data_IF_926179670069
#
_entry.id   IF_926179670069
#
_cell.length_a   1.000
_cell.length_b   1.000
_cell.length_c   1.000
_cell.angle_alpha   90.00
_cell.angle_beta   90.00
_cell.angle_gamma   90.00
#
_symmetry.space_group_name_H-M   'P 1'
#
loop_
_entity.id
_entity.type
_entity.pdbx_description
1 polymer ?
#
# COMPACT_ATOMS: atom_id res chain seq x y z
N UNK A 1 -25.99 -3.09 -24.56
CA UNK A 1 -26.15 -1.36 -24.27
C UNK A 1 -25.13 -1.01 -23.43
N UNK A 2 -24.81 0.37 -24.50
CA UNK A 2 -23.62 1.37 -23.56
C UNK A 2 -24.50 2.27 -22.56
N UNK A 3 -24.45 1.40 -20.92
CA UNK A 3 -25.16 2.52 -20.29
C UNK A 3 -24.89 3.92 -20.41
N UNK A 4 -25.41 4.61 -20.17
CA UNK A 4 -25.42 6.22 -20.37
C UNK A 4 -24.29 6.31 -19.21
N UNK A 5 -23.49 7.36 -19.85
CA UNK A 5 -22.18 7.94 -18.58
C UNK A 5 -22.80 8.22 -17.36
N UNK A 6 -23.67 8.88 -17.50
CA UNK A 6 -24.17 10.08 -15.99
C UNK A 6 -24.82 9.04 -15.25
N UNK A 7 -25.44 8.05 -15.76
CA UNK A 7 -26.27 6.50 -14.67
C UNK A 7 -24.79 5.80 -14.15
N UNK A 8 -23.68 5.80 -14.50
CA UNK A 8 -22.44 5.15 -14.07
C UNK A 8 -21.85 5.85 -12.74
N UNK A 9 -22.16 7.50 -13.08
CA UNK A 9 -21.20 8.39 -11.84
C UNK A 9 -22.42 8.30 -10.39
N UNK A 10 -23.96 7.47 -10.53
CA UNK A 10 -24.72 7.07 -9.64
C UNK A 10 -23.88 6.57 -8.22
N UNK A 11 -23.41 5.53 -8.99
CA UNK A 11 -23.18 4.39 -8.46
C UNK A 11 -21.63 4.32 -7.45
N UNK A 12 -21.71 4.74 -6.17
CA UNK A 12 -20.40 4.81 -5.14
C UNK A 12 -19.23 3.59 -5.53
N UNK A 13 -19.93 2.68 -6.42
CA UNK A 13 -18.70 1.27 -6.52
C UNK A 13 -18.60 1.73 -8.29
N UNK A 14 -18.81 2.75 -8.92
CA UNK A 14 -17.85 2.64 -10.24
C UNK A 14 -16.59 2.73 -10.18
N UNK A 15 -15.86 3.80 -9.34
CA UNK A 15 -14.75 3.87 -8.70
C UNK A 15 -13.79 2.89 -8.73
N UNK A 16 -14.37 1.94 -7.77
CA UNK A 16 -13.59 0.78 -7.34
C UNK A 16 -13.93 -0.26 -8.78
N UNK A 17 -14.63 -0.09 -9.27
CA UNK A 17 -14.56 -1.09 -10.80
C UNK A 17 -13.54 -1.13 -11.69
N UNK A 18 -13.26 0.81 -11.85
CA UNK A 18 -12.00 1.04 -12.64
C UNK A 18 -11.15 0.78 -12.24
N UNK A 19 -10.60 1.35 -11.03
CA UNK A 19 -9.60 0.92 -10.73
C UNK A 19 -8.97 -0.27 -10.64
N UNK A 20 -9.68 -1.23 -10.52
CA UNK A 20 -9.86 -2.40 -10.61
C UNK A 20 -9.16 -3.15 -11.64
N UNK A 21 -10.16 -2.46 -13.18
CA UNK A 21 -9.51 -2.79 -14.23
C UNK A 21 -8.54 -2.82 -14.65
N UNK A 22 -7.69 -1.17 -14.06
CA UNK A 22 -6.74 -0.58 -14.16
C UNK A 22 -5.71 -1.39 -13.85
N UNK A 23 -5.43 -2.31 -13.18
CA UNK A 23 -4.71 -2.89 -11.96
C UNK A 23 -4.94 -4.10 -12.42
N UNK A 24 -5.37 -4.75 -13.09
CA UNK A 24 -5.69 -5.74 -14.09
C UNK A 24 -5.03 -6.05 -15.62
N UNK A 25 -5.24 -4.51 -16.14
CA UNK A 25 -5.07 -4.15 -17.20
C UNK A 25 -3.13 -3.95 -17.29
N UNK A 26 -2.72 -3.38 -16.02
CA UNK A 26 -1.06 -3.51 -15.42
C UNK A 26 0.02 -4.77 -15.54
N UNK A 27 -1.15 -5.44 -14.75
CA UNK A 27 -0.76 -6.58 -14.61
C UNK A 27 -0.56 -7.36 -15.56
N UNK A 28 -1.27 -7.38 -16.93
CA UNK A 28 -1.43 -8.32 -17.79
C UNK A 28 -0.35 -7.90 -18.91
N UNK A 29 -0.12 -6.57 -18.84
CA UNK A 29 0.59 -5.49 -19.43
C UNK A 29 2.29 -6.03 -19.13
N UNK A 30 2.60 -6.07 -17.75
CA UNK A 30 3.36 -6.26 -16.87
C UNK A 30 3.93 -8.02 -17.57
N UNK A 31 3.20 -8.73 -17.24
CA UNK A 31 3.79 -9.90 -17.55
C UNK A 31 3.69 -10.37 -19.27
N UNK A 32 2.99 -9.87 -20.25
CA UNK A 32 2.96 -10.03 -21.69
C UNK A 32 4.80 -8.88 -22.10
N UNK A 33 4.80 -8.05 -20.98
CA UNK A 33 6.28 -7.36 -21.58
C UNK A 33 7.37 -8.21 -20.97
N UNK A 34 7.00 -8.74 -19.43
CA UNK A 34 8.27 -9.36 -19.15
C UNK A 34 10.02 -8.82 -19.51
N UNK A 35 10.37 -7.77 -18.75
CA UNK A 35 11.60 -6.75 -18.83
C UNK A 35 11.79 -6.45 -17.73
N UNK A 36 12.79 -6.65 -16.71
CA UNK A 36 12.92 -6.40 -15.57
C UNK A 36 13.35 -4.87 -15.87
N UNK A 37 14.12 -4.28 -16.44
CA UNK A 37 14.58 -3.19 -17.09
C UNK A 37 13.46 -2.07 -17.46
N UNK A 38 12.55 -2.77 -18.01
CA UNK A 38 11.24 -1.71 -18.01
C UNK A 38 10.62 -1.46 -16.93
N UNK A 39 10.40 -2.77 -16.33
CA UNK A 39 9.77 -2.45 -15.15
C UNK A 39 10.25 -1.65 -14.09
N UNK A 40 11.72 -2.04 -14.14
CA UNK A 40 11.99 -1.10 -13.18
C UNK A 40 11.94 1.06 -13.38
N UNK A 41 11.91 0.99 -14.47
CA UNK A 41 12.09 2.26 -15.13
C UNK A 41 10.80 3.18 -15.04
N UNK A 42 9.43 2.03 -15.79
CA UNK A 42 8.22 2.28 -15.03
C UNK A 42 7.95 2.26 -13.53
N UNK A 43 8.07 1.67 -12.60
CA UNK A 43 8.21 2.25 -11.19
C UNK A 43 8.98 3.69 -10.96
N UNK A 44 9.86 3.76 -11.54
CA UNK A 44 10.53 5.24 -11.47
C UNK A 44 9.79 6.67 -12.12
N UNK A 45 9.16 6.11 -13.27
CA UNK A 45 8.26 6.90 -14.27
C UNK A 45 6.96 7.04 -12.83
N UNK A 46 6.77 5.92 -12.33
CA UNK A 46 5.35 5.95 -10.80
C UNK A 46 5.63 7.34 -9.92
N UNK A 47 6.69 6.79 -9.32
CA UNK A 47 7.39 7.76 -8.16
C UNK A 47 7.33 8.85 -8.61
N UNK A 48 7.74 9.17 -9.43
CA UNK A 48 7.65 10.81 -10.14
C UNK A 48 6.59 11.27 -10.30
N UNK A 49 5.11 10.38 -10.14
CA UNK A 49 3.93 10.96 -10.19
C UNK A 49 2.86 10.97 -9.11
N UNK A 50 4.10 10.78 -7.43
CA UNK A 50 3.44 11.28 -6.14
C UNK A 50 3.34 12.78 -6.22
N UNK A 51 4.15 13.63 -6.65
CA UNK A 51 4.09 15.03 -6.57
C UNK A 51 2.98 15.71 -7.40
N UNK A 52 3.01 15.24 -8.06
CA UNK A 52 1.70 15.29 -8.99
C UNK A 52 0.13 15.05 -8.43
N UNK A 53 -0.05 14.39 -8.11
CA UNK A 53 -0.84 13.80 -7.00
C UNK A 53 -1.07 13.85 -5.56
N UNK A 54 -0.29 14.84 -4.67
CA UNK A 54 -0.06 15.22 -3.80
C UNK A 54 -1.78 16.04 -3.13
N UNK A 55 -2.20 16.63 -4.05
CA UNK A 55 -3.61 17.09 -3.34
C UNK A 55 -4.63 16.34 -3.64
N UNK A 56 -4.52 15.22 -4.66
CA UNK A 56 -5.42 13.85 -4.38
C UNK A 56 -5.38 13.02 -4.38
N UNK A 57 -5.88 12.26 -3.04
CA UNK A 57 -5.84 11.34 -2.17
C UNK A 57 -6.25 10.14 -3.39
N UNK A 58 -7.57 10.17 -3.71
CA UNK A 58 -8.05 9.06 -4.99
C UNK A 58 -6.76 8.69 -6.18
N UNK A 59 -6.22 9.93 -6.61
CA UNK A 59 -4.95 9.06 -7.50
C UNK A 59 -3.75 9.10 -6.91
N UNK A 60 -3.74 8.98 -5.66
CA UNK A 60 -2.37 8.97 -4.89
C UNK A 60 -2.86 7.40 -4.80
N UNK A 61 -3.92 6.96 -3.76
CA UNK A 61 -4.61 5.67 -3.56
C UNK A 61 -4.55 4.99 -4.96
N UNK A 62 -5.13 5.29 -6.24
CA UNK A 62 -4.49 4.33 -6.99
C UNK A 62 -3.09 3.88 -7.29
N UNK A 63 -2.40 5.26 -7.18
CA UNK A 63 -0.76 5.10 -7.79
C UNK A 63 -0.19 4.42 -6.46
N UNK A 64 -0.63 4.31 -5.45
CA UNK A 64 -0.11 2.94 -4.46
C UNK A 64 -0.31 2.01 -4.87
N UNK A 65 -1.33 1.76 -5.62
CA UNK A 65 -2.22 0.13 -5.99
C UNK A 65 -0.94 -0.29 -7.30
N UNK A 66 -0.61 0.90 -8.32
CA UNK A 66 -0.27 0.43 -9.62
C UNK A 66 1.09 0.22 -9.27
N UNK A 67 1.91 1.05 -8.12
CA UNK A 67 3.28 0.41 -7.45
C UNK A 67 3.62 -0.59 -7.02
N UNK A 68 1.90 -1.16 -6.29
CA UNK A 68 2.20 -2.70 -5.63
C UNK A 68 2.21 -3.53 -6.14
N UNK A 69 1.21 -3.39 -7.95
CA UNK A 69 1.43 -4.50 -8.84
C UNK A 69 2.40 -4.62 -9.44
N UNK A 70 3.02 -3.48 -9.96
CA UNK A 70 4.34 -3.62 -10.50
C UNK A 70 5.45 -4.14 -9.18
N UNK A 71 5.74 -3.77 -8.43
CA UNK A 71 6.95 -4.34 -7.49
C UNK A 71 6.70 -6.03 -7.08
N UNK A 72 5.12 -6.25 -7.44
CA UNK A 72 5.02 -7.74 -7.47
C UNK A 72 6.10 -8.51 -8.42
N UNK A 73 6.36 -7.97 -9.54
CA UNK A 73 7.06 -8.27 -10.47
C UNK A 73 8.37 -8.44 -10.89
N UNK A 74 8.86 -7.54 -9.76
CA UNK A 74 10.62 -6.98 -9.53
C UNK A 74 10.96 -7.62 -8.33
N UNK A 75 12.25 -8.50 -8.61
CA UNK A 75 13.35 -9.33 -8.02
C UNK A 75 14.18 -8.66 -7.15
N UNK A 76 14.14 -7.01 -7.63
CA UNK A 76 15.30 -6.51 -6.80
C UNK A 76 14.53 -6.18 -5.11
N UNK A 77 14.95 -6.88 -4.11
CA UNK A 77 14.42 -6.43 -2.86
C UNK A 77 14.86 -5.18 -2.39
N UNK A 78 16.22 -4.74 -2.90
CA UNK A 78 16.28 -3.46 -2.00
C UNK A 78 15.27 -2.33 -3.04
N UNK A 79 15.37 -2.36 -4.37
CA UNK A 79 13.93 -1.59 -5.02
C UNK A 79 12.82 -1.64 -4.37
N UNK A 80 12.38 -2.77 -4.55
CA UNK A 80 11.16 -3.14 -3.64
C UNK A 80 11.07 -2.11 -1.87
N UNK A 81 11.95 -2.78 -1.27
CA UNK A 81 12.33 -1.66 0.13
C UNK A 81 12.22 -0.62 -0.34
N UNK A 82 13.09 0.23 -1.04
CA UNK A 82 12.90 1.69 -1.06
C UNK A 82 11.49 2.50 -1.73
N UNK A 83 10.89 1.50 -2.67
CA UNK A 83 9.48 2.14 -2.98
C UNK A 83 8.68 1.80 -1.71
N UNK A 84 8.25 0.71 -1.11
CA UNK A 84 7.25 0.72 0.03
C UNK A 84 7.95 2.21 1.03
N UNK A 85 9.51 2.39 1.44
CA UNK A 85 9.34 3.45 1.71
C UNK A 85 8.82 4.96 1.24
N UNK A 86 8.90 4.87 0.11
CA UNK A 86 8.32 5.67 -0.83
C UNK A 86 6.89 6.22 -1.25
N UNK A 87 5.77 4.92 -0.95
CA UNK A 87 4.52 4.90 -0.66
C UNK A 87 4.19 5.18 0.47
N UNK A 88 4.95 5.18 1.64
CA UNK A 88 4.24 5.14 2.81
C UNK A 88 4.94 6.17 3.45
N UNK A 89 5.81 7.62 2.74
CA UNK A 89 6.33 8.41 2.55
C UNK A 89 5.24 9.58 2.44
N UNK A 90 4.65 9.52 1.07
CA UNK A 90 3.32 9.69 0.24
C UNK A 90 2.01 9.78 0.63
N UNK A 91 1.94 8.95 1.60
CA UNK A 91 0.87 8.47 2.03
C UNK A 91 -0.20 9.42 3.23
N UNK A 92 -1.13 9.68 3.39
CA UNK A 92 -2.25 10.21 3.95
C UNK A 92 -2.65 9.48 5.39
N UNK A 93 -2.30 8.98 5.97
CA UNK A 93 -2.93 7.75 7.07
C UNK A 93 -4.19 8.15 7.90
N UNK A 94 -4.26 9.57 7.77
CA UNK A 94 -5.53 10.34 8.46
C UNK A 94 -6.63 10.35 7.30
N UNK A 95 -6.31 10.11 5.99
CA UNK A 95 -7.57 10.03 4.59
C UNK A 95 -7.78 8.56 4.42
N UNK A 96 -9.09 8.21 4.77
CA UNK A 96 -9.25 6.96 4.71
C UNK A 96 -9.07 6.41 2.92
N UNK A 97 -9.56 6.80 2.25
CA UNK A 97 -9.29 6.56 0.53
C UNK A 97 -7.64 6.18 0.63
N UNK A 98 -6.67 7.60 0.66
CA UNK A 98 -5.49 7.13 1.07
C UNK A 98 -4.84 5.96 1.29
N UNK A 99 -5.31 5.67 2.97
CA UNK A 99 -4.79 4.70 3.79
C UNK A 99 -5.24 3.34 2.79
N UNK A 100 -6.42 3.09 2.43
CA UNK A 100 -6.52 2.18 2.01
C UNK A 100 -6.09 1.51 0.86
N UNK A 101 -6.04 2.60 -0.38
CA UNK A 101 -5.22 2.50 -1.50
C UNK A 101 -3.63 1.67 -1.08
N UNK A 102 -3.02 2.44 0.14
CA UNK A 102 -1.69 2.13 0.52
C UNK A 102 -1.78 0.88 0.64
N UNK A 103 -3.21 0.46 1.72
CA UNK A 103 -2.80 -0.76 2.43
C UNK A 103 -3.53 -2.18 1.12
N UNK A 104 -4.29 -1.53 0.26
CA UNK A 104 -4.49 -2.17 -1.12
C UNK A 104 -2.90 -2.69 -1.85
N UNK A 105 -1.95 -1.34 -1.86
CA UNK A 105 -0.99 -1.30 -2.60
C UNK A 105 -0.24 -2.81 -1.99
N UNK A 106 0.23 -2.05 -0.91
CA UNK A 106 1.50 -3.29 0.32
C UNK A 106 0.81 -4.59 0.07
N UNK A 107 -0.65 -4.94 0.15
CA UNK A 107 -0.88 -6.44 -0.17
C UNK A 107 -0.65 -6.61 -1.39
N UNK A 108 -0.77 -6.36 -2.30
CA UNK A 108 0.06 -6.60 -3.84
C UNK A 108 1.42 -7.01 -3.46
N UNK A 109 2.35 -6.18 -2.99
CA UNK A 109 3.32 -6.40 -2.82
C UNK A 109 4.03 -7.47 -1.70
N UNK A 110 3.19 -8.02 -0.79
CA UNK A 110 3.01 -9.12 -0.11
C UNK A 110 3.06 -10.17 -0.70
N UNK A 111 1.94 -10.23 -1.89
CA UNK A 111 1.99 -11.27 -2.61
C UNK A 111 3.25 -11.96 -2.96
N UNK A 112 4.46 -11.53 -3.37
CA UNK A 112 5.57 -11.78 -4.04
C UNK A 112 6.58 -11.24 -2.60
N UNK A 113 6.90 -10.62 -1.75
CA UNK A 113 7.68 -10.02 -1.17
C UNK A 113 7.02 -9.62 0.31
N UNK A 114 5.89 -10.90 1.06
CA UNK A 114 5.69 -10.93 2.38
C UNK A 114 6.83 -10.74 3.14
N UNK A 115 7.78 -11.33 3.27
CA UNK A 115 8.87 -10.89 4.53
C UNK A 115 9.63 -9.22 4.63
N UNK A 116 9.70 -9.03 3.13
CA UNK A 116 9.85 -7.38 3.49
C UNK A 116 9.15 -6.43 3.89
N UNK A 117 7.74 -6.92 3.35
CA UNK A 117 6.29 -6.28 3.88
C UNK A 117 6.00 -6.42 5.14
N UNK A 118 6.37 -7.38 5.86
CA UNK A 118 6.32 -7.62 7.59
C UNK A 118 7.73 -6.93 8.06
N UNK A 119 8.49 -7.21 7.96
CA UNK A 119 9.81 -6.43 8.00
C UNK A 119 9.22 -5.16 8.43
N UNK A 120 8.92 -4.19 7.27
CA UNK A 120 8.79 -3.02 6.82
C UNK A 120 7.63 -2.33 8.37
N UNK A 121 6.14 -3.09 8.00
CA UNK A 121 5.16 -3.01 9.04
C UNK A 121 5.68 -2.97 10.27
N UNK A 122 6.65 -4.08 10.74
CA UNK A 122 6.87 -4.26 12.06
C UNK A 122 7.78 -2.92 12.42
N UNK A 123 8.77 -2.54 12.09
CA UNK A 123 9.67 -1.16 12.06
C UNK A 123 8.92 -0.19 12.40
N UNK A 124 7.87 -0.11 11.41
CA UNK A 124 6.52 0.49 11.57
C UNK A 124 6.18 0.86 13.20
N UNK A 125 5.58 0.05 13.58
CA UNK A 125 4.70 -0.52 14.33
C UNK A 125 6.02 -0.56 15.66
N UNK A 126 6.88 -1.14 15.63
CA UNK A 126 7.92 -0.61 17.12
C UNK A 126 8.70 1.21 16.59
N UNK A 127 8.59 1.88 16.17
CA UNK A 127 8.77 3.09 15.73
C UNK A 127 7.57 3.92 16.07
N UNK A 128 6.56 3.70 16.07
CA UNK A 128 4.75 4.35 15.96
C UNK A 128 4.80 4.14 17.95
N UNK A 129 5.34 2.99 18.47
CA UNK A 129 5.72 2.42 20.20
C UNK A 129 5.90 3.78 20.44
N UNK A 130 7.23 3.35 19.99
CA UNK A 130 8.46 4.20 20.75
C UNK A 130 7.91 5.23 20.93
N UNK A 131 7.63 6.00 19.52
CA UNK A 131 7.18 7.51 19.83
C UNK A 131 5.95 7.85 20.58
N UNK A 132 4.38 6.72 20.65
CA UNK A 132 3.71 6.89 21.91
C UNK A 132 4.11 6.78 22.88
N UNK A 133 5.09 5.82 23.34
CA UNK A 133 5.85 5.84 24.80
C UNK A 133 6.63 7.06 25.11
N UNK A 134 7.46 7.77 23.96
CA UNK A 134 8.17 8.80 24.56
C UNK A 134 7.08 10.05 24.57
N UNK A 135 5.94 10.17 23.65
CA UNK A 135 4.50 10.89 24.27
C UNK A 135 3.96 10.82 25.16
N UNK A 136 3.86 9.57 25.71
CA UNK A 136 3.04 9.62 27.06
C UNK A 136 3.97 9.67 28.17
N UNK A 137 5.56 9.65 28.49
CA UNK A 137 6.23 10.15 28.77
C UNK A 137 6.26 11.82 29.07
N UNK A 138 6.22 12.24 27.67
CA UNK A 138 5.54 13.71 27.84
C UNK A 138 4.02 14.00 27.84
N UNK A 139 3.44 13.38 28.39
CA UNK A 139 1.71 13.81 28.83
C UNK A 139 1.59 13.91 30.14
N UNK A 140 3.06 13.77 30.95
CA UNK A 140 3.27 13.90 32.53
C UNK A 140 3.88 15.78 32.30
N UNK A 141 3.73 16.19 31.34
CA UNK A 141 4.37 17.65 31.12
C UNK A 141 3.80 18.75 30.09
N UNK A 142 3.02 17.78 29.11
CA UNK A 142 1.97 18.79 27.95
C UNK A 142 1.01 18.37 27.54
N UNK A 143 -0.33 18.86 27.53
CA UNK A 143 -1.46 18.38 26.64
C UNK A 143 -2.00 18.63 24.95
N UNK A 144 -1.31 17.97 24.24
CA UNK A 144 -1.93 18.23 23.13
C UNK A 144 -1.21 16.89 22.16
N UNK A 145 -2.37 16.69 21.01
CA UNK A 145 -2.45 15.95 20.22
C UNK A 145 -2.55 14.00 19.94
N UNK A 146 -3.59 13.80 20.42
CA UNK A 146 -4.51 12.41 20.42
C UNK A 146 -4.52 11.63 19.07
N UNK A 147 -4.64 11.74 17.81
CA UNK A 147 -5.63 12.02 16.71
C UNK A 147 -4.48 11.02 15.61
N UNK A 148 -3.59 11.58 15.76
CA UNK A 148 -2.35 11.49 14.66
C UNK A 148 -1.86 9.77 14.93
N UNK A 149 -2.07 9.36 15.83
CA UNK A 149 -1.22 8.25 16.64
C UNK A 149 -2.78 7.05 16.11
N UNK A 150 -3.94 6.81 16.32
CA UNK A 150 -4.83 5.72 16.06
C UNK A 150 -4.95 5.92 14.50
N UNK A 151 -5.10 6.99 13.73
CA UNK A 151 -4.75 6.17 12.44
C UNK A 151 -3.64 6.09 11.86
N UNK A 152 -2.51 6.01 12.74
CA UNK A 152 -1.40 4.99 12.42
C UNK A 152 -1.70 3.75 12.33
N UNK A 153 -2.08 3.47 13.65
CA UNK A 153 -2.48 2.17 14.12
C UNK A 153 -3.31 1.40 12.93
N UNK A 154 -4.42 2.45 13.13
CA UNK A 154 -5.71 1.63 11.68
C UNK A 154 -4.85 1.54 10.38
N UNK A 155 -4.34 2.38 9.69
CA UNK A 155 -3.30 1.92 8.81
C UNK A 155 -2.18 0.95 9.05
N UNK A 156 -2.07 0.72 9.77
CA UNK A 156 -1.21 -0.58 9.78
C UNK A 156 -1.54 -2.10 10.08
N UNK A 157 -3.38 -1.89 10.45
CA UNK A 157 -3.90 -2.93 10.58
C UNK A 157 -4.79 -3.13 9.51
N UNK A 158 -5.07 -2.03 8.67
CA UNK A 158 -5.24 -2.50 7.52
C UNK A 158 -4.22 -3.08 6.17
N UNK A 159 -3.43 -2.56 6.34
CA UNK A 159 -1.92 -3.09 6.09
C UNK A 159 -1.93 -4.47 6.38
N UNK A 160 -1.42 -4.95 7.60
CA UNK A 160 -1.48 -6.26 8.06
C UNK A 160 -2.87 -7.19 7.25
N UNK A 161 -3.76 -6.51 7.15
CA UNK A 161 -5.28 -7.36 6.67
C UNK A 161 -4.96 -7.88 5.16
N UNK A 162 -4.34 -6.77 4.55
CA UNK A 162 -4.33 -6.58 3.17
C UNK A 162 -3.09 -7.91 3.05
N UNK A 163 -1.98 -7.64 3.23
CA UNK A 163 -0.59 -8.49 3.40
C UNK A 163 -1.22 -10.24 3.50
N UNK A 164 -1.83 -10.34 4.74
CA UNK A 164 -2.43 -11.84 4.98
C UNK A 164 -3.22 -11.91 4.08
N UNK A 165 -4.46 -11.08 3.45
CA UNK A 165 -4.92 -11.30 2.31
C UNK A 165 -4.70 -11.69 1.10
N UNK A 166 -3.36 -10.93 0.36
CA UNK A 166 -2.70 -11.24 -0.79
C UNK A 166 -1.80 -12.12 -0.40
N UNK A 167 -1.09 -12.38 0.53
CA UNK A 167 0.06 -13.79 0.86
C UNK A 167 -0.21 -14.95 0.14
N UNK A 168 0.77 -15.74 -0.16
CA UNK A 168 0.48 -16.98 -1.03
C UNK A 168 0.11 -18.03 0.18
N UNK A 169 -1.03 -18.69 -0.30
CA UNK A 169 -1.36 -19.64 0.62
C UNK A 169 -0.13 -20.51 1.58
N UNK A 170 0.19 -21.05 0.63
CA UNK A 170 1.77 -21.85 1.08
C UNK A 170 2.73 -21.44 1.74
N UNK A 171 2.96 -20.07 2.33
CA UNK A 171 3.52 -19.61 3.04
C UNK A 171 3.16 -18.84 4.20
N UNK A 172 1.92 -19.30 3.96
CA UNK A 172 1.21 -18.85 5.37
C UNK A 172 1.21 -20.42 6.04
N UNK A 173 0.96 -21.49 5.39
CA UNK A 173 0.61 -23.04 6.14
C UNK A 173 1.70 -23.19 6.49
N UNK A 174 3.12 -22.90 5.68
CA UNK A 174 4.65 -23.04 6.28
C UNK A 174 4.74 -22.72 7.67
N UNK A 175 4.49 -21.43 7.88
CA UNK A 175 4.54 -21.07 9.27
C UNK A 175 3.59 -21.28 10.07
N UNK A 176 2.51 -21.48 9.98
CA UNK A 176 1.38 -22.34 10.78
C UNK A 176 2.02 -23.14 11.34
N UNK A 177 2.52 -24.35 10.53
CA UNK A 177 3.13 -25.71 10.92
C UNK A 177 4.17 -25.52 11.85
N UNK A 178 5.66 -24.60 10.84
CA UNK A 178 6.34 -23.89 12.08
C UNK A 178 6.39 -23.93 13.62
N UNK A 179 5.14 -23.84 13.90
CA UNK A 179 4.71 -22.97 15.20
C UNK A 179 4.27 -24.03 16.15
N UNK A 180 3.56 -25.48 15.44
CA UNK A 180 3.08 -26.84 16.14
C UNK A 180 4.04 -27.73 16.34
#
# INVERSE_FOLDING_TARGET
YISDPEDLKQDSTYQEIWDNMIINFLAESLDVVNDNVWVISLGDAFARQYDLYATSDGHSALLHRCLGMLLQKVDDRIYVREKIDLMCRHSSMSIPVNRLGLAQGIGLVAASHLDTVLEKLKNILENAGQSALQRFLSFFSFREKVEDVDDTYAALALMYGYAARYAPSTVIEARINALV
#
